data_IF_489903278247
#
_entry.id   IF_489903278247
#
_cell.length_a   1.000
_cell.length_b   1.000
_cell.length_c   1.000
_cell.angle_alpha   90.00
_cell.angle_beta   90.00
_cell.angle_gamma   90.00
#
_symmetry.space_group_name_H-M   'P 1'
#
loop_
_entity.id
_entity.type
_entity.pdbx_description
1 polymer ?
#
# COMPACT_ATOMS: atom_id res chain seq x y z
N UNK A 1 -57.66 2.73 -60.58
CA UNK A 1 -57.44 1.78 -62.30
C UNK A 1 -55.91 1.17 -61.99
N UNK A 2 -56.09 0.52 -61.96
CA UNK A 2 -56.02 -0.72 -62.72
C UNK A 2 -55.25 -1.81 -62.06
N UNK A 3 -56.65 -3.25 -61.71
CA UNK A 3 -56.09 -4.83 -62.06
C UNK A 3 -55.12 -5.18 -61.07
N UNK A 4 -55.13 -6.13 -60.19
CA UNK A 4 -55.69 -7.80 -60.14
C UNK A 4 -54.28 -8.67 -61.13
N UNK A 5 -53.92 -9.32 -60.49
CA UNK A 5 -53.69 -10.73 -61.53
C UNK A 5 -53.32 -12.10 -59.61
N UNK A 6 -54.54 -12.39 -59.78
CA UNK A 6 -53.99 -13.78 -59.07
C UNK A 6 -53.27 -14.89 -60.00
N UNK A 7 -52.30 -15.84 -59.14
CA UNK A 7 -52.15 -17.36 -59.81
C UNK A 7 -52.25 -18.15 -58.46
N UNK A 8 -53.09 -18.85 -58.55
CA UNK A 8 -52.87 -19.81 -57.94
C UNK A 8 -52.03 -20.94 -57.83
N UNK A 9 -50.99 -21.62 -56.97
CA UNK A 9 -49.94 -23.18 -57.88
C UNK A 9 -50.23 -23.69 -56.21
N UNK A 10 -50.78 -24.65 -56.44
CA UNK A 10 -51.29 -25.82 -55.98
C UNK A 10 -50.10 -26.76 -55.37
N UNK A 11 -49.46 -27.60 -54.79
CA UNK A 11 -48.40 -28.12 -54.58
C UNK A 11 -48.24 -28.77 -53.06
N UNK A 12 -48.94 -29.46 -52.81
CA UNK A 12 -48.79 -30.95 -52.22
C UNK A 12 -47.87 -31.41 -51.33
N UNK A 13 -48.17 -31.63 -49.73
CA UNK A 13 -47.61 -32.76 -48.99
C UNK A 13 -46.43 -33.50 -49.26
N UNK A 14 -45.41 -33.35 -48.13
CA UNK A 14 -44.66 -34.44 -47.89
C UNK A 14 -44.17 -34.14 -46.30
N UNK A 15 -45.23 -34.66 -45.31
CA UNK A 15 -44.81 -34.83 -44.40
C UNK A 15 -43.90 -35.99 -44.07
N UNK A 16 -42.41 -35.98 -43.93
CA UNK A 16 -41.67 -36.37 -42.89
C UNK A 16 -41.73 -36.48 -41.31
N UNK A 17 -42.44 -36.74 -40.69
CA UNK A 17 -41.79 -36.73 -39.21
C UNK A 17 -40.92 -37.37 -38.72
N UNK A 18 -39.67 -36.88 -38.99
CA UNK A 18 -38.57 -37.00 -38.08
C UNK A 18 -38.71 -36.93 -36.59
N UNK A 19 -39.66 -37.47 -36.14
CA UNK A 19 -39.16 -37.25 -33.91
C UNK A 19 -37.62 -37.87 -33.71
N UNK A 20 -36.78 -36.79 -34.03
CA UNK A 20 -35.79 -37.06 -33.78
C UNK A 20 -35.85 -36.81 -32.17
N UNK A 21 -36.20 -37.86 -30.82
CA UNK A 21 -36.12 -37.49 -29.22
C UNK A 21 -34.63 -37.06 -29.28
N UNK A 22 -34.57 -36.09 -28.74
CA UNK A 22 -33.76 -35.46 -27.73
C UNK A 22 -33.85 -36.26 -26.74
N UNK A 23 -32.76 -37.08 -27.01
CA UNK A 23 -32.55 -37.98 -25.36
C UNK A 23 -31.76 -36.66 -24.58
N UNK A 24 -32.02 -36.19 -23.71
CA UNK A 24 -31.58 -35.66 -22.41
C UNK A 24 -30.50 -36.70 -21.93
N UNK A 25 -29.28 -36.76 -22.22
CA UNK A 25 -28.66 -37.47 -21.72
C UNK A 25 -28.99 -37.48 -19.92
N UNK A 26 -29.15 -38.69 -19.59
CA UNK A 26 -29.30 -39.08 -17.88
C UNK A 26 -27.76 -39.21 -17.68
N UNK A 27 -27.85 -38.10 -16.35
CA UNK A 27 -26.99 -38.38 -15.73
C UNK A 27 -26.50 -39.76 -15.79
N UNK A 28 -25.24 -40.68 -16.50
CA UNK A 28 -25.12 -41.80 -16.75
C UNK A 28 -24.26 -41.88 -15.33
N UNK A 29 -23.88 -42.99 -14.97
CA UNK A 29 -23.73 -43.22 -13.23
C UNK A 29 -21.82 -43.67 -13.77
N UNK A 30 -21.27 -42.76 -14.15
CA UNK A 30 -19.84 -42.78 -14.68
C UNK A 30 -19.31 -42.68 -13.64
N UNK A 31 -18.70 -43.90 -13.08
CA UNK A 31 -17.60 -44.54 -12.31
C UNK A 31 -16.27 -43.12 -12.20
N UNK A 32 -16.38 -42.06 -11.93
CA UNK A 32 -15.27 -41.24 -11.60
C UNK A 32 -13.95 -41.47 -11.57
N UNK A 33 -14.22 -42.70 -10.22
CA UNK A 33 -12.53 -42.99 -9.91
C UNK A 33 -11.95 -43.93 -11.05
N UNK A 34 -12.47 -44.41 -11.90
CA UNK A 34 -12.25 -45.15 -13.05
C UNK A 34 -11.39 -44.72 -13.80
N UNK A 35 -11.07 -43.10 -14.10
CA UNK A 35 -10.70 -42.42 -15.19
C UNK A 35 -8.76 -42.72 -15.11
N UNK A 36 -8.26 -43.02 -16.08
CA UNK A 36 -7.14 -43.07 -16.01
C UNK A 36 -6.19 -41.47 -15.83
N UNK A 37 -6.49 -40.86 -15.38
CA UNK A 37 -5.51 -39.28 -15.00
C UNK A 37 -6.40 -38.81 -13.97
N UNK A 38 -6.02 -38.39 -12.48
CA UNK A 38 -6.18 -37.47 -11.40
C UNK A 38 -6.92 -36.35 -12.18
N UNK A 39 -6.76 -35.72 -13.28
CA UNK A 39 -7.49 -34.52 -13.58
C UNK A 39 -8.44 -35.30 -14.29
N UNK A 40 -8.92 -35.86 -15.35
CA UNK A 40 -9.99 -36.58 -15.85
C UNK A 40 -11.03 -36.92 -14.41
N UNK A 41 -10.73 -38.31 -13.94
CA UNK A 41 -11.39 -38.05 -12.38
C UNK A 41 -11.93 -36.99 -11.60
N UNK A 42 -11.34 -35.55 -11.65
CA UNK A 42 -11.97 -34.89 -11.14
C UNK A 42 -12.56 -33.68 -11.85
N UNK A 43 -12.43 -33.63 -13.01
CA UNK A 43 -13.63 -32.90 -14.52
C UNK A 43 -14.56 -33.50 -13.72
N UNK A 44 -14.40 -35.45 -14.05
CA UNK A 44 -16.08 -35.99 -13.95
C UNK A 44 -16.67 -35.75 -12.78
N UNK A 45 -15.72 -35.70 -11.50
CA UNK A 45 -16.58 -35.33 -9.99
C UNK A 45 -16.49 -34.01 -9.77
N UNK A 46 -16.37 -33.06 -10.46
CA UNK A 46 -16.41 -31.51 -9.75
C UNK A 46 -16.66 -30.50 -10.91
N UNK A 47 -16.96 -31.58 -12.19
CA UNK A 47 -17.23 -30.48 -13.56
C UNK A 47 -15.59 -29.78 -14.21
N UNK A 48 -15.80 -29.57 -15.12
CA UNK A 48 -14.44 -29.19 -15.89
C UNK A 48 -13.65 -27.59 -15.06
N UNK A 49 -12.61 -27.61 -15.27
CA UNK A 49 -11.49 -26.47 -14.45
C UNK A 49 -12.17 -25.11 -15.19
N UNK A 50 -12.31 -24.40 -14.62
CA UNK A 50 -12.68 -23.00 -15.19
C UNK A 50 -12.16 -22.12 -14.37
N UNK A 51 -11.76 -20.54 -15.56
CA UNK A 51 -10.99 -19.59 -14.97
C UNK A 51 -11.97 -18.35 -14.63
N UNK A 52 -11.46 -18.03 -13.60
CA UNK A 52 -12.14 -16.67 -13.35
C UNK A 52 -11.22 -15.67 -12.70
N UNK A 53 -11.88 -14.56 -13.01
CA UNK A 53 -10.75 -13.31 -13.00
C UNK A 53 -11.20 -12.15 -11.73
N UNK A 54 -10.40 -12.45 -10.35
CA UNK A 54 -11.09 -11.18 -9.32
C UNK A 54 -10.51 -10.27 -8.91
N UNK A 55 -10.63 -9.05 -9.39
CA UNK A 55 -10.29 -7.84 -8.88
C UNK A 55 -9.94 -7.29 -7.44
N UNK A 56 -8.98 -7.00 -7.16
CA UNK A 56 -8.46 -6.21 -6.04
C UNK A 56 -9.00 -4.95 -5.64
N UNK A 57 -9.79 -4.80 -4.84
CA UNK A 57 -10.94 -3.73 -4.29
C UNK A 57 -10.37 -2.28 -3.85
N UNK A 58 -9.43 -2.93 -2.93
CA UNK A 58 -9.13 -1.80 -1.90
C UNK A 58 -6.91 -2.39 -1.70
N UNK A 59 -6.89 -3.26 -2.57
CA UNK A 59 -5.26 -3.59 -2.40
C UNK A 59 -4.74 -2.88 -3.42
N UNK A 60 -3.93 -2.15 -3.25
CA UNK A 60 -3.90 -1.46 -4.99
C UNK A 60 -1.78 -1.69 -4.81
N UNK A 61 -1.64 -2.30 -4.01
CA UNK A 61 0.14 -2.43 -3.66
C UNK A 61 0.05 -3.73 -4.13
N UNK A 62 1.56 -3.96 -5.19
CA UNK A 62 1.87 -5.23 -5.73
C UNK A 62 2.63 -6.33 -4.45
N UNK A 63 2.94 -5.77 -3.10
CA UNK A 63 3.44 -6.76 -2.12
C UNK A 63 2.15 -7.09 -1.38
N UNK A 64 1.17 -6.26 -0.99
CA UNK A 64 0.01 -6.89 -0.66
C UNK A 64 -0.65 -7.97 -1.35
N UNK A 65 -1.38 -7.53 -2.71
CA UNK A 65 -1.31 -8.21 -3.30
C UNK A 65 -0.66 -9.47 -3.35
N UNK A 66 0.61 -9.91 -3.46
CA UNK A 66 1.56 -10.88 -3.64
C UNK A 66 1.20 -11.61 -2.09
N UNK A 67 0.95 -10.99 -1.04
CA UNK A 67 0.34 -11.77 0.29
C UNK A 67 -0.95 -12.28 0.00
N UNK A 68 -1.96 -11.82 -0.43
CA UNK A 68 -2.75 -12.56 -1.21
C UNK A 68 -3.19 -13.65 -1.85
N UNK A 69 -1.96 -13.63 -2.79
CA UNK A 69 -1.77 -14.44 -3.94
C UNK A 69 -0.86 -16.05 -3.14
N UNK A 70 0.06 -15.85 -2.17
CA UNK A 70 0.22 -16.64 -1.46
C UNK A 70 -0.32 -17.61 -0.75
N UNK A 71 -1.40 -16.84 0.31
CA UNK A 71 -2.54 -17.14 0.92
C UNK A 71 -3.34 -17.79 0.36
N UNK A 72 -3.96 -17.93 -0.58
CA UNK A 72 -4.82 -18.23 -1.51
C UNK A 72 -4.25 -19.89 -2.01
N UNK A 73 -2.39 -19.61 -2.49
CA UNK A 73 -2.03 -20.70 -2.98
C UNK A 73 -1.81 -21.81 -1.89
N UNK A 74 -1.53 -21.76 -0.73
CA UNK A 74 -1.34 -21.78 0.51
C UNK A 74 -2.52 -22.86 1.03
N UNK A 75 -3.80 -22.34 1.09
CA UNK A 75 -5.23 -22.78 1.34
C UNK A 75 -5.59 -23.69 0.02
N UNK A 76 -5.41 -23.51 -1.22
CA UNK A 76 -6.07 -23.70 -2.44
C UNK A 76 -5.64 -25.07 -2.35
N UNK A 77 -6.44 -26.39 -3.48
CA UNK A 77 -5.83 -27.42 -3.72
C UNK A 77 -4.50 -27.49 -4.68
N UNK A 78 -3.72 -28.02 -4.84
CA UNK A 78 -2.61 -28.16 -5.48
C UNK A 78 -3.02 -28.21 -7.57
N UNK A 79 -4.02 -28.78 -7.91
CA UNK A 79 -4.41 -28.38 -8.85
C UNK A 79 -4.92 -26.94 -9.26
N UNK A 80 -5.46 -26.21 -8.33
CA UNK A 80 -5.24 -25.01 -8.54
C UNK A 80 -4.85 -23.65 -9.39
N UNK A 81 -4.55 -23.80 -10.04
CA UNK A 81 -3.73 -22.65 -10.56
C UNK A 81 -3.80 -21.08 -10.22
N UNK A 82 -2.91 -20.26 -10.05
CA UNK A 82 -3.45 -18.62 -9.46
C UNK A 82 -2.13 -18.11 -9.99
N UNK A 83 -2.89 -16.87 -10.60
CA UNK A 83 -1.70 -15.64 -10.86
C UNK A 83 -2.31 -14.45 -10.56
N UNK A 84 -1.25 -13.36 -10.42
CA UNK A 84 -1.15 -11.84 -10.10
C UNK A 84 -1.36 -10.86 -11.34
N UNK A 85 -1.83 -10.29 -11.97
CA UNK A 85 -2.14 -9.02 -12.87
C UNK A 85 -1.91 -8.07 -12.39
N UNK A 86 -0.75 -7.72 -12.12
CA UNK A 86 -0.32 -6.31 -11.36
C UNK A 86 -0.93 -5.04 -12.07
N UNK A 87 -1.21 -5.44 -13.35
CA UNK A 87 -1.42 -4.05 -14.47
C UNK A 87 -2.55 -4.08 -14.00
N UNK A 88 -4.02 -4.89 -13.93
CA UNK A 88 -5.29 -4.54 -13.84
C UNK A 88 -5.33 -4.68 -12.72
N UNK A 89 -4.81 -5.24 -11.00
CA UNK A 89 -4.92 -5.37 -10.25
C UNK A 89 -5.84 -6.55 -9.81
N UNK A 90 -5.87 -7.38 -10.50
CA UNK A 90 -6.31 -8.84 -10.57
C UNK A 90 -6.14 -10.15 -9.79
N UNK A 91 -6.18 -11.06 -9.77
CA UNK A 91 -5.80 -12.35 -9.60
C UNK A 91 -6.67 -13.34 -10.16
N UNK A 92 -5.62 -13.97 -11.38
CA UNK A 92 -6.70 -15.21 -12.07
C UNK A 92 -6.57 -16.22 -11.12
N UNK A 93 -7.71 -17.16 -11.36
CA UNK A 93 -7.69 -18.40 -10.54
C UNK A 93 -8.43 -19.06 -11.82
N UNK A 94 -7.96 -20.30 -11.67
CA UNK A 94 -7.85 -21.80 -12.58
C UNK A 94 -8.20 -22.58 -11.65
N UNK A 95 -9.29 -23.32 -11.56
CA UNK A 95 -9.57 -24.30 -10.78
C UNK A 95 -11.37 -24.76 -11.12
N UNK A 96 -11.56 -25.76 -10.38
CA UNK A 96 -13.18 -26.19 -10.12
C UNK A 96 -13.99 -25.10 -9.73
N UNK A 97 -15.47 -25.42 -9.82
CA UNK A 97 -16.70 -24.08 -9.81
C UNK A 97 -16.60 -24.25 -8.40
N UNK A 98 -16.64 -25.57 -7.68
CA UNK A 98 -16.92 -25.38 -5.86
C UNK A 98 -15.78 -24.46 -5.57
N UNK A 99 -14.62 -25.04 -5.49
CA UNK A 99 -12.93 -24.01 -4.91
C UNK A 99 -13.40 -22.93 -5.79
N UNK A 100 -13.92 -22.72 -6.96
CA UNK A 100 -13.97 -20.98 -7.13
C UNK A 100 -14.80 -20.00 -6.63
N UNK A 101 -15.68 -20.87 -5.56
CA UNK A 101 -16.68 -19.49 -5.01
C UNK A 101 -16.05 -19.18 -3.38
N UNK A 102 -15.11 -20.45 -3.19
CA UNK A 102 -14.00 -20.70 -1.61
C UNK A 102 -13.13 -19.79 -1.73
N UNK A 103 -12.27 -19.58 -2.97
CA UNK A 103 -11.26 -18.82 -3.01
C UNK A 103 -11.71 -17.48 -3.34
N UNK A 104 -12.75 -17.00 -4.30
CA UNK A 104 -13.16 -15.75 -4.19
C UNK A 104 -13.59 -15.08 -2.57
N UNK A 105 -14.43 -15.87 -1.99
CA UNK A 105 -14.91 -15.38 -0.68
C UNK A 105 -13.83 -15.10 0.29
N UNK A 106 -12.53 -16.33 -0.04
CA UNK A 106 -10.80 -15.92 0.68
C UNK A 106 -10.10 -14.25 0.48
N UNK A 107 -10.83 -14.33 -1.01
CA UNK A 107 -9.87 -12.94 -1.78
C UNK A 107 -10.63 -11.78 -0.81
N UNK A 108 -11.72 -11.76 -0.92
CA UNK A 108 -12.65 -10.72 -0.55
C UNK A 108 -12.94 -10.47 1.00
N UNK A 109 -12.28 -11.79 1.68
CA UNK A 109 -12.18 -11.55 3.41
C UNK A 109 -10.57 -10.90 3.43
N UNK A 110 -10.04 -10.69 2.75
CA UNK A 110 -8.60 -10.50 2.86
C UNK A 110 -8.44 -9.01 1.98
N UNK A 111 -9.09 -8.76 0.84
CA UNK A 111 -8.99 -7.67 0.34
C UNK A 111 -9.67 -6.47 0.69
N UNK A 112 -9.48 -5.41 2.28
CA UNK A 112 -9.64 -4.78 2.99
C UNK A 112 -9.26 -3.65 2.92
N UNK A 113 -10.20 -2.55 3.10
CA UNK A 113 -9.42 -1.22 3.07
C UNK A 113 -8.88 -0.90 4.37
N UNK A 114 -7.75 -0.42 3.91
CA UNK A 114 -6.49 -0.21 4.88
C UNK A 114 -6.97 1.13 5.59
N UNK A 115 -6.80 1.42 7.26
CA UNK A 115 -7.56 2.71 7.79
C UNK A 115 -6.24 3.68 7.97
N UNK A 116 -6.76 4.47 7.80
CA UNK A 116 -6.05 6.36 7.13
C UNK A 116 -6.12 7.06 8.92
N UNK A 117 -4.83 7.19 9.15
CA UNK A 117 -4.48 7.59 10.00
C UNK A 117 -4.19 9.01 9.74
N UNK A 118 -4.92 10.32 10.80
CA UNK A 118 -4.18 11.56 11.11
C UNK A 118 -3.25 11.36 12.17
N UNK A 119 -1.40 11.84 12.02
CA UNK A 119 -0.84 12.03 13.01
C UNK A 119 -0.07 13.47 13.03
N UNK A 120 -0.57 13.67 14.15
CA UNK A 120 -0.32 15.23 14.74
C UNK A 120 0.95 15.14 15.95
N UNK A 121 1.99 15.60 15.64
CA UNK A 121 3.43 15.42 16.23
C UNK A 121 3.12 17.07 16.81
N UNK A 122 3.57 16.97 18.20
CA UNK A 122 3.74 18.40 19.07
C UNK A 122 5.08 18.43 19.22
N UNK A 123 5.80 19.88 18.69
CA UNK A 123 7.08 19.62 19.17
C UNK A 123 7.39 20.83 20.60
N UNK A 124 7.54 21.15 21.74
CA UNK A 124 7.74 21.64 22.90
C UNK A 124 8.87 21.87 23.02
N UNK A 125 8.92 22.85 23.49
CA UNK A 125 10.46 24.06 23.77
C UNK A 125 9.94 24.38 25.27
N UNK A 126 11.20 23.68 25.95
CA UNK A 126 10.77 24.30 27.67
C UNK A 126 12.14 25.16 27.72
N UNK A 127 12.07 25.91 28.97
CA UNK A 127 13.08 26.51 29.52
C UNK A 127 12.94 26.46 31.15
N UNK A 128 13.24 24.97 31.30
CA UNK A 128 13.37 24.61 32.78
C UNK A 128 12.07 23.91 32.76
N UNK A 129 10.79 24.52 33.88
CA UNK A 129 9.57 24.38 33.68
C UNK A 129 8.43 25.10 32.85
N UNK A 130 9.51 26.12 32.65
CA UNK A 130 8.33 27.12 31.70
C UNK A 130 8.36 26.73 30.32
N UNK A 131 7.21 26.58 29.94
CA UNK A 131 6.60 26.55 27.93
C UNK A 131 7.08 27.53 27.47
N UNK A 132 8.09 27.50 26.76
CA UNK A 132 8.95 28.72 25.71
C UNK A 132 7.65 28.85 23.96
N UNK A 133 6.94 27.46 24.04
CA UNK A 133 6.28 27.57 22.88
C UNK A 133 6.09 26.20 22.33
N UNK A 134 5.24 25.93 21.32
CA UNK A 134 4.86 24.61 20.95
C UNK A 134 4.42 24.58 19.31
N UNK A 135 5.04 23.65 18.28
CA UNK A 135 4.77 23.87 16.88
C UNK A 135 4.08 22.35 16.75
N UNK A 136 3.10 22.63 15.86
CA UNK A 136 1.96 21.59 15.73
C UNK A 136 2.97 21.20 14.11
N UNK A 137 2.64 19.69 13.83
CA UNK A 137 2.97 19.18 12.13
C UNK A 137 2.05 17.87 12.24
N UNK A 138 0.77 18.05 11.44
CA UNK A 138 -0.25 17.06 10.72
C UNK A 138 0.68 16.18 9.35
N UNK A 139 0.49 15.01 9.64
CA UNK A 139 0.68 14.05 8.79
C UNK A 139 -0.51 13.07 8.45
N UNK A 140 -0.75 12.44 6.86
CA UNK A 140 -2.09 11.76 7.02
C UNK A 140 -1.35 10.66 6.61
N UNK A 141 -1.49 9.51 7.09
CA UNK A 141 -0.77 8.34 6.59
C UNK A 141 -1.73 7.05 6.33
N UNK A 142 -1.93 6.08 5.63
CA UNK A 142 -2.50 5.14 5.01
C UNK A 142 -1.68 3.99 5.35
N UNK A 143 -2.38 3.04 6.84
CA UNK A 143 -1.79 1.68 7.35
C UNK A 143 -0.64 1.01 6.37
N UNK A 144 0.44 0.91 6.74
CA UNK A 144 1.42 0.62 6.47
C UNK A 144 2.65 0.64 5.42
N UNK A 145 2.45 2.19 5.11
CA UNK A 145 2.52 3.17 3.96
C UNK A 145 3.54 3.75 5.31
N UNK A 146 4.74 4.72 4.20
CA UNK A 146 5.87 4.78 4.68
C UNK A 146 5.37 6.52 4.16
N UNK A 147 5.25 7.46 5.15
CA UNK A 147 4.99 9.49 5.11
C UNK A 147 5.82 10.00 5.76
N UNK A 148 6.59 10.93 4.87
CA UNK A 148 7.24 11.27 5.04
C UNK A 148 7.12 12.88 5.19
N UNK A 149 7.62 14.40 5.60
CA UNK A 149 7.07 15.37 5.77
C UNK A 149 8.09 16.27 6.01
N UNK A 150 9.24 17.14 5.49
CA UNK A 150 10.49 18.02 5.47
C UNK A 150 9.27 19.15 5.50
N UNK A 151 9.90 20.13 6.78
CA UNK A 151 9.73 21.65 6.89
C UNK A 151 11.49 22.35 7.22
N UNK A 152 11.65 22.96 6.27
CA UNK A 152 13.39 23.58 7.06
C UNK A 152 13.20 24.35 5.41
N UNK A 153 14.88 24.78 5.46
CA UNK A 153 15.14 26.13 4.59
C UNK A 153 16.63 25.31 4.09
N UNK A 154 16.97 25.11 3.06
CA UNK A 154 18.42 25.42 2.54
C UNK A 154 19.24 26.44 2.63
N UNK A 155 20.65 26.09 3.26
CA UNK A 155 22.00 26.63 4.18
C UNK A 155 22.68 26.42 3.29
N UNK A 156 23.64 27.59 2.38
CA UNK A 156 24.50 27.24 1.63
C UNK A 156 25.96 27.46 2.52
N UNK A 157 26.96 25.82 1.69
CA UNK A 157 28.09 25.64 2.36
C UNK A 157 28.82 25.72 1.32
N UNK A 158 30.14 26.40 1.42
CA UNK A 158 31.16 26.45 0.81
C UNK A 158 32.14 25.20 1.07
N UNK A 159 31.98 24.46 0.07
CA UNK A 159 32.64 23.03 0.06
C UNK A 159 34.56 23.34 -0.68
N UNK A 160 34.73 24.22 -1.53
CA UNK A 160 35.78 24.14 -2.43
C UNK A 160 36.19 25.91 -2.21
N UNK A 161 37.14 26.20 -2.61
CA UNK A 161 37.46 27.37 -3.20
C UNK A 161 38.83 27.76 -4.54
N UNK A 162 38.42 27.65 -5.31
CA UNK A 162 39.75 27.77 -6.46
C UNK A 162 40.25 29.15 -6.65
N UNK A 163 41.29 29.39 -6.61
CA UNK A 163 41.94 30.90 -6.71
C UNK A 163 42.18 30.71 -8.55
N UNK A 164 41.95 30.99 -9.39
CA UNK A 164 42.19 31.23 -10.18
C UNK A 164 43.57 32.26 -10.50
N UNK A 165 44.11 31.97 -11.25
CA UNK A 165 45.66 33.43 -11.82
C UNK A 165 44.83 34.63 -12.23
N UNK A 166 45.06 35.55 -11.78
CA UNK A 166 44.74 36.59 -11.91
C UNK A 166 43.38 37.20 -10.82
N UNK A 167 43.28 37.40 -9.74
CA UNK A 167 42.74 37.42 -8.80
C UNK A 167 41.35 37.08 -8.63
N UNK A 168 40.23 36.17 -9.38
CA UNK A 168 39.27 35.57 -9.20
C UNK A 168 39.08 34.50 -8.81
N UNK A 169 38.46 34.11 -7.50
CA UNK A 169 38.27 33.12 -6.57
C UNK A 169 36.73 32.56 -7.29
N UNK A 170 36.75 31.25 -7.77
CA UNK A 170 35.60 30.28 -8.05
C UNK A 170 35.22 30.00 -6.49
N UNK A 171 34.10 30.28 -6.23
CA UNK A 171 33.60 29.08 -5.18
C UNK A 171 32.58 28.07 -4.96
N UNK A 172 32.66 26.68 -4.76
CA UNK A 172 31.69 26.11 -4.67
C UNK A 172 30.88 25.91 -3.67
N UNK A 173 29.40 25.70 -4.10
CA UNK A 173 28.68 25.54 -2.84
C UNK A 173 27.89 24.49 -3.11
N UNK A 174 27.66 23.60 -1.91
CA UNK A 174 26.74 22.85 -2.02
C UNK A 174 25.90 23.23 -0.70
N UNK A 175 24.45 22.71 -0.65
CA UNK A 175 23.03 23.21 -0.24
C UNK A 175 22.96 22.07 1.10
N UNK A 176 23.22 22.72 2.20
CA UNK A 176 22.39 21.76 3.32
C UNK A 176 20.89 21.72 3.90
N UNK A 177 19.95 20.93 3.55
CA UNK A 177 18.65 20.97 4.03
C UNK A 177 18.73 20.68 5.27
N UNK A 178 17.99 22.09 6.19
CA UNK A 178 17.77 22.25 7.58
C UNK A 178 16.58 22.44 8.31
N UNK A 179 16.27 22.10 9.24
CA UNK A 179 14.85 22.08 9.78
C UNK A 179 14.70 21.05 10.44
N UNK A 180 12.84 20.54 10.33
CA UNK A 180 12.48 19.35 11.02
C UNK A 180 12.06 18.40 9.96
N UNK A 181 12.36 17.15 9.72
CA UNK A 181 12.44 15.73 9.00
C UNK A 181 11.46 15.27 9.84
N UNK A 182 10.33 14.56 9.09
CA UNK A 182 9.27 13.56 9.91
C UNK A 182 9.57 12.45 8.60
N UNK A 183 9.84 11.07 9.06
CA UNK A 183 9.83 9.87 8.36
C UNK A 183 8.98 8.62 9.29
N UNK A 184 7.82 8.16 9.11
CA UNK A 184 6.75 7.82 9.64
C UNK A 184 6.23 6.42 8.89
N UNK A 185 5.66 5.61 9.31
CA UNK A 185 5.11 4.33 8.90
C UNK A 185 4.41 4.24 10.51
N UNK A 186 3.32 3.50 10.22
CA UNK A 186 2.14 2.85 11.03
C UNK A 186 1.59 1.74 10.90
N UNK A 187 1.72 0.79 11.68
CA UNK A 187 1.01 -0.75 11.50
C UNK A 187 -0.11 -0.65 12.63
N UNK A 188 -1.01 -1.21 12.33
CA UNK A 188 -2.32 -1.23 13.10
C UNK A 188 -2.20 -2.67 13.85
N UNK A 189 -2.56 -2.58 15.16
CA UNK A 189 -2.64 -3.97 15.77
C UNK A 189 -3.87 -3.91 16.39
N UNK A 190 -4.58 -5.10 16.95
CA UNK A 190 -5.83 -5.43 17.70
C UNK A 190 -6.19 -4.16 18.88
N UNK A 191 -5.14 -3.60 19.79
CA UNK A 191 -5.55 -2.06 20.78
C UNK A 191 -4.90 -0.93 20.36
N UNK A 192 -4.26 -0.95 19.08
CA UNK A 192 -3.64 0.20 18.99
C UNK A 192 -3.04 0.37 17.65
N UNK A 193 -1.74 1.03 17.44
CA UNK A 193 -0.87 1.42 16.07
C UNK A 193 0.67 1.18 17.00
N UNK A 194 1.12 0.40 16.24
CA UNK A 194 2.51 0.50 16.41
C UNK A 194 3.17 1.68 15.04
N UNK A 195 4.15 2.77 15.23
CA UNK A 195 4.39 3.81 14.48
C UNK A 195 6.27 3.40 14.77
N UNK A 196 6.65 3.03 13.54
CA UNK A 196 8.11 2.91 13.08
C UNK A 196 8.57 4.47 12.66
N UNK A 197 9.33 5.36 13.73
CA UNK A 197 9.11 6.93 13.22
C UNK A 197 10.77 6.88 13.34
N UNK A 198 11.73 8.24 12.41
CA UNK A 198 12.81 8.74 12.42
C UNK A 198 12.43 10.53 12.54
N UNK A 199 12.66 11.23 13.19
CA UNK A 199 12.20 12.50 13.91
C UNK A 199 13.85 12.52 13.57
N UNK A 200 14.01 13.60 12.43
CA UNK A 200 15.37 14.68 12.59
C UNK A 200 15.14 15.91 12.98
N UNK A 201 15.88 16.89 13.50
CA UNK A 201 15.42 18.11 13.53
C UNK A 201 17.18 18.48 13.40
N UNK A 202 17.35 19.29 12.18
CA UNK A 202 18.79 20.34 12.24
C UNK A 202 18.72 21.59 12.18
N UNK A 203 19.93 22.39 12.75
CA UNK A 203 19.71 23.39 12.92
C UNK A 203 20.79 24.28 12.55
N UNK A 204 21.00 25.66 11.91
CA UNK A 204 22.82 26.07 12.50
C UNK A 204 22.78 26.64 13.61
N UNK A 205 23.72 26.60 13.90
CA UNK A 205 24.66 27.54 15.41
C UNK A 205 24.57 28.31 14.64
N UNK A 206 24.80 29.39 15.82
CA UNK A 206 25.30 30.84 16.16
C UNK A 206 27.49 31.13 15.80
N UNK A 207 27.94 29.65 16.52
CA UNK A 207 29.29 29.62 16.26
C UNK A 207 29.75 29.50 14.87
N UNK A 208 30.79 30.16 14.78
CA UNK A 208 31.63 30.22 13.84
C UNK A 208 32.50 28.38 13.02
N UNK A 209 32.45 28.02 12.61
CA UNK A 209 33.71 27.03 12.72
C UNK A 209 35.27 27.86 12.56
N UNK A 210 36.05 27.07 12.80
CA UNK A 210 37.75 27.44 12.20
C UNK A 210 38.16 27.62 11.16
N UNK A 211 37.35 26.86 9.98
CA UNK A 211 37.62 26.87 8.93
C UNK A 211 37.30 28.15 8.09
N UNK A 212 36.72 28.63 8.59
CA UNK A 212 36.11 30.36 8.13
C UNK A 212 34.79 30.56 8.61
N UNK A 213 34.34 32.28 8.36
CA UNK A 213 33.33 32.70 8.52
C UNK A 213 31.98 32.04 7.97
N UNK A 214 32.54 31.68 6.85
CA UNK A 214 31.42 31.03 6.07
C UNK A 214 31.06 29.65 6.16
N UNK A 215 31.54 29.15 6.86
CA UNK A 215 31.64 27.26 7.65
C UNK A 215 30.29 27.09 8.73
N UNK A 216 28.79 27.36 8.22
CA UNK A 216 28.63 27.19 9.46
C UNK A 216 28.51 26.13 10.18
N UNK A 217 28.25 25.79 11.48
CA UNK A 217 28.30 24.50 12.49
C UNK A 217 26.84 24.14 12.26
N UNK A 218 26.79 22.72 11.57
CA UNK A 218 24.77 22.19 11.92
C UNK A 218 25.07 21.63 13.05
N UNK A 219 23.55 21.58 14.30
CA UNK A 219 23.40 20.65 14.75
C UNK A 219 22.10 19.63 14.80
N UNK A 220 22.65 18.79 14.86
CA UNK A 220 21.59 17.95 14.44
C UNK A 220 21.03 16.50 15.72
N UNK A 221 19.43 16.80 15.55
CA UNK A 221 18.89 15.76 16.74
C UNK A 221 18.16 15.01 15.81
N UNK A 222 18.43 13.48 16.08
CA UNK A 222 17.81 12.34 15.41
C UNK A 222 17.02 11.39 16.82
N UNK A 223 16.05 11.28 16.65
CA UNK A 223 15.13 10.66 17.64
C UNK A 223 14.46 9.27 16.46
N UNK A 224 14.66 8.10 16.54
CA UNK A 224 14.29 6.82 15.54
C UNK A 224 14.67 5.66 16.64
N UNK A 225 12.99 5.34 16.42
CA UNK A 225 12.64 4.18 17.09
C UNK A 225 10.98 3.34 16.68
N UNK A 226 11.16 2.25 17.14
CA UNK A 226 9.44 1.42 16.92
C UNK A 226 8.36 1.68 17.96
N UNK A 227 7.33 2.31 18.35
CA UNK A 227 6.97 2.43 19.80
C UNK A 227 5.31 2.29 19.29
N UNK A 228 4.70 1.63 20.44
CA UNK A 228 3.14 1.71 20.31
C UNK A 228 2.55 2.00 21.49
N UNK A 229 1.40 2.63 20.67
CA UNK A 229 0.60 3.00 21.64
C UNK A 229 -1.05 3.21 21.21
N UNK A 230 -1.86 3.79 21.91
CA UNK A 230 -3.21 3.73 21.71
C UNK A 230 -3.95 5.11 20.83
N UNK A 231 -4.70 5.07 19.97
CA UNK A 231 -5.39 6.08 19.66
C UNK A 231 -5.98 7.31 19.88
N UNK A 232 -6.19 8.17 19.87
CA UNK A 232 -6.62 9.03 20.39
C UNK A 232 -5.80 9.72 21.81
N UNK A 233 -4.87 9.75 22.32
CA UNK A 233 -4.09 9.76 23.05
C UNK A 233 -2.80 9.92 23.13
N UNK A 234 -2.38 11.37 23.82
CA UNK A 234 -0.89 11.64 23.36
C UNK A 234 0.19 11.10 24.00
N UNK A 235 1.35 10.63 23.60
CA UNK A 235 2.33 9.88 23.79
C UNK A 235 3.67 10.96 23.65
N UNK A 236 4.31 10.74 24.56
CA UNK A 236 5.80 11.46 24.39
C UNK A 236 6.51 10.85 23.42
N UNK A 237 6.86 10.80 23.02
CA UNK A 237 8.15 9.83 21.83
C UNK A 237 9.44 10.37 22.33
N UNK A 238 10.32 11.43 22.88
CA UNK A 238 11.06 11.57 23.16
C UNK A 238 11.55 13.03 23.44
N UNK A 239 12.17 13.07 24.30
CA UNK A 239 12.90 14.50 25.23
C UNK A 239 14.00 14.77 25.02
N UNK A 240 15.18 16.01 24.77
CA UNK A 240 15.97 16.30 24.93
C UNK A 240 16.96 17.41 25.39
N UNK A 241 17.37 17.44 25.90
CA UNK A 241 17.81 18.46 27.02
C UNK A 241 19.63 19.18 25.91
N UNK A 242 19.03 20.16 26.16
CA UNK A 242 20.06 21.11 25.26
C UNK A 242 21.83 21.17 26.42
N UNK A 243 22.83 20.71 26.30
CA UNK A 243 24.05 20.39 27.20
C UNK A 243 24.11 22.34 28.01
N UNK A 244 24.71 22.18 28.85
CA UNK A 244 24.80 23.03 29.52
C UNK A 244 23.83 24.24 29.62
N UNK A 245 22.58 23.70 29.36
CA UNK A 245 21.41 24.60 29.61
C UNK A 245 20.26 24.22 29.88
N UNK A 246 19.42 24.98 30.68
CA UNK A 246 18.00 24.72 31.25
C UNK A 246 16.74 24.32 30.24
N UNK A 247 16.93 24.54 28.72
CA UNK A 247 16.74 24.40 27.65
C UNK A 247 16.02 22.70 27.16
N UNK A 248 14.67 22.35 27.15
CA UNK A 248 14.55 20.94 26.59
C UNK A 248 13.72 21.28 25.76
N UNK A 249 13.97 20.27 24.53
CA UNK A 249 12.52 19.95 23.65
C UNK A 249 11.89 18.27 23.89
N UNK A 250 10.37 18.53 24.19
CA UNK A 250 9.73 17.35 23.89
C UNK A 250 8.86 17.64 22.25
N UNK A 251 8.77 15.84 21.80
CA UNK A 251 8.19 15.51 21.37
C UNK A 251 6.80 14.65 21.99
N UNK A 252 5.92 15.02 21.26
CA UNK A 252 4.27 14.06 21.65
C UNK A 252 4.22 13.75 20.30
N UNK A 253 3.21 12.67 20.03
CA UNK A 253 2.34 12.31 18.76
C UNK A 253 0.79 11.89 19.77
N UNK A 254 0.31 12.10 18.49
CA UNK A 254 -1.31 11.48 18.87
C UNK A 254 -1.78 11.44 17.12
N UNK A 255 -2.55 10.02 17.34
CA UNK A 255 -2.96 9.40 16.34
C UNK A 255 -4.26 9.40 16.29
N UNK A 256 -4.88 9.40 15.55
CA UNK A 256 -6.49 9.26 14.97
C UNK A 256 -6.63 9.11 13.80
N UNK A 257 -7.59 8.37 13.80
CA UNK A 257 -8.41 7.14 12.59
C UNK A 257 -9.73 8.25 11.76
N UNK A 258 -8.91 8.06 10.94
CA UNK A 258 -9.74 9.47 9.78
C UNK A 258 -10.99 7.95 8.98
N UNK A 259 -12.13 8.94 8.69
CA UNK A 259 -13.44 7.93 8.20
C UNK A 259 -13.17 7.37 6.90
#
# INVERSE_FOLDING_TARGET
MTRIQTLTGLALAFALACAAGAQTPTADDTDCSKLPTRVASNDCAQGHMQVKIIDLKYVSQQNDANEILVAVRNMADPSTKTYLVASQNAIVVATYPVAIAHIEALIHSLDRPRPVYRLTFTVTDFDGATKLGSRHYSLVDASGQRVTMKQGRKVPVITGKYDKDEGASETQNTYLDIGMNFDVTLTPYANGVTMKSKIEQSSVGQETSEIGPHDPIVHQTVIEGVTAFTLGKPLVIGSLEVPDSTKRMEISVVAETLP
#
